data_IF_600949472927
#
_entry.id   IF_600949472927
#
_cell.length_a   1.000
_cell.length_b   1.000
_cell.length_c   1.000
_cell.angle_alpha   90.00
_cell.angle_beta   90.00
_cell.angle_gamma   90.00
#
_symmetry.space_group_name_H-M   'P 1'
#
loop_
_entity.id
_entity.type
_entity.pdbx_description
1 polymer ?
#
# COMPACT_ATOMS: atom_id res chain seq x y z
N UNK A 1 -8.09 -25.18 -6.90
CA UNK A 1 -7.87 -23.56 -8.24
C UNK A 1 -8.14 -22.55 -7.35
N UNK A 2 -6.81 -21.70 -7.59
CA UNK A 2 -6.43 -19.93 -7.66
C UNK A 2 -5.84 -19.76 -8.43
N UNK A 3 -6.58 -19.56 -8.98
CA UNK A 3 -6.18 -19.19 -10.56
C UNK A 3 -5.46 -17.52 -10.70
N UNK A 4 -6.73 -16.60 -9.44
CA UNK A 4 -5.82 -15.24 -9.48
C UNK A 4 -4.96 -15.01 -8.04
N UNK A 5 -3.64 -14.04 -9.11
CA UNK A 5 -2.71 -13.75 -8.44
C UNK A 5 -2.97 -11.70 -8.77
N UNK A 6 -2.69 -11.88 -7.79
CA UNK A 6 -2.96 -10.62 -7.43
C UNK A 6 -1.51 -9.53 -7.93
N UNK A 7 -0.63 -10.41 -7.77
CA UNK A 7 0.47 -9.80 -8.58
C UNK A 7 0.73 -9.40 -10.28
N UNK A 8 -0.32 -9.59 -10.99
CA UNK A 8 -0.75 -9.06 -12.30
C UNK A 8 -1.50 -8.19 -12.45
N UNK A 9 -2.38 -7.69 -11.03
CA UNK A 9 -3.04 -5.83 -11.07
C UNK A 9 -2.05 -5.13 -10.01
N UNK A 10 -1.35 -5.72 -9.42
CA UNK A 10 -0.19 -4.81 -8.34
C UNK A 10 0.21 -3.33 -8.72
N UNK A 11 -0.65 -2.18 -8.54
CA UNK A 11 -0.05 -0.96 -8.37
C UNK A 11 -0.88 -0.41 -9.68
N UNK A 12 -1.83 -1.29 -10.19
CA UNK A 12 -3.03 -0.63 -10.92
C UNK A 12 -3.96 0.83 -10.07
N UNK A 13 -4.81 1.43 -10.56
CA UNK A 13 -5.97 2.11 -9.78
C UNK A 13 -6.32 2.21 -9.08
N UNK A 14 -7.35 0.70 -8.97
CA UNK A 14 -7.81 0.00 -7.83
C UNK A 14 -7.16 0.00 -6.35
N UNK A 15 -5.76 -0.42 -6.70
CA UNK A 15 -4.82 -0.65 -5.61
C UNK A 15 -4.69 0.84 -4.96
N UNK A 16 -5.06 1.98 -5.83
CA UNK A 16 -4.16 3.20 -5.71
C UNK A 16 -5.69 3.86 -4.68
N UNK A 17 -6.90 3.60 -5.23
CA UNK A 17 -7.55 4.21 -4.66
C UNK A 17 -8.12 3.43 -3.49
N UNK A 18 -7.84 1.67 -3.41
CA UNK A 18 -7.95 0.76 -2.01
C UNK A 18 -6.84 1.59 -1.03
N UNK A 19 -5.71 1.91 -1.34
CA UNK A 19 -4.34 1.92 -0.20
C UNK A 19 -4.47 3.77 0.14
N UNK A 20 -4.63 4.74 -0.65
CA UNK A 20 -5.63 5.63 -0.42
C UNK A 20 -6.03 5.84 0.74
N UNK A 21 -7.32 5.17 0.94
CA UNK A 21 -8.36 4.93 1.96
C UNK A 21 -8.23 4.33 2.83
N UNK A 22 -7.31 3.19 2.68
CA UNK A 22 -6.83 2.03 3.98
C UNK A 22 -5.78 3.33 5.09
N UNK A 23 -4.60 3.51 4.13
CA UNK A 23 -4.29 4.68 4.63
C UNK A 23 -4.79 6.33 5.20
N UNK A 24 -5.50 6.95 5.12
CA UNK A 24 -5.92 7.67 5.94
C UNK A 24 -7.10 6.92 6.80
N UNK A 25 -7.70 5.45 7.24
CA UNK A 25 -8.28 5.52 7.86
C UNK A 25 -7.84 4.64 9.17
N UNK A 26 -6.35 4.75 8.50
CA UNK A 26 -5.38 4.11 9.77
C UNK A 26 -5.00 5.50 10.58
N UNK A 27 -4.06 6.84 9.88
CA UNK A 27 -3.87 7.86 10.42
C UNK A 27 -5.52 8.72 11.06
N UNK A 28 -6.70 8.30 10.77
CA UNK A 28 -7.74 8.79 11.69
C UNK A 28 -8.00 7.79 12.78
N UNK A 29 -7.75 6.75 13.04
CA UNK A 29 -8.24 5.57 13.90
C UNK A 29 -7.19 5.86 14.98
N UNK A 30 -5.63 5.97 14.65
CA UNK A 30 -4.48 6.43 15.27
C UNK A 30 -4.41 7.62 15.65
N UNK A 31 -5.42 8.59 15.87
CA UNK A 31 -5.83 9.56 16.57
C UNK A 31 -5.78 9.83 17.86
N UNK A 32 -6.65 8.42 18.16
CA UNK A 32 -7.03 8.08 19.88
C UNK A 32 -5.80 7.10 20.41
N UNK A 33 -5.42 8.00 21.50
CA UNK A 33 -4.86 6.40 22.19
C UNK A 33 -4.90 5.35 22.69
N UNK A 34 -5.50 4.83 22.26
CA UNK A 34 -5.83 3.50 22.34
C UNK A 34 -5.59 2.46 21.17
N UNK A 35 -4.99 0.81 21.11
CA UNK A 35 -4.60 -0.05 20.44
C UNK A 35 -6.00 0.04 19.68
N UNK A 36 -5.81 -0.60 18.15
CA UNK A 36 -7.15 -1.31 17.51
C UNK A 36 -6.40 -2.80 16.75
N UNK A 37 -6.71 -3.20 16.16
CA UNK A 37 -6.98 -4.28 15.31
C UNK A 37 -7.06 -4.40 13.94
N UNK A 38 -6.42 -4.50 12.69
CA UNK A 38 -6.24 -4.14 11.26
C UNK A 38 -6.19 -6.00 10.97
N UNK A 39 -7.30 -6.34 10.84
CA UNK A 39 -7.47 -7.56 10.02
C UNK A 39 -7.86 -7.34 8.13
N UNK A 40 -6.85 -7.79 7.80
CA UNK A 40 -6.67 -8.07 6.03
C UNK A 40 -6.97 -9.57 5.71
N UNK A 41 -8.79 -9.88 5.42
CA UNK A 41 -9.29 -10.99 5.31
C UNK A 41 -8.51 -11.77 3.70
N UNK A 42 -7.85 -10.78 3.03
CA UNK A 42 -7.24 -11.07 1.86
C UNK A 42 -5.74 -10.68 1.66
N UNK A 43 -4.86 -10.36 2.25
CA UNK A 43 -3.47 -10.02 2.59
C UNK A 43 -2.64 -10.10 1.29
N UNK A 44 -2.74 -11.16 0.34
CA UNK A 44 -1.83 -11.76 -0.50
C UNK A 44 -0.62 -12.06 0.11
N UNK A 45 0.36 -11.64 -0.74
CA UNK A 45 1.58 -11.89 -0.99
C UNK A 45 2.74 -10.23 0.15
N UNK A 46 1.90 -9.62 0.36
CA UNK A 46 2.14 -8.49 1.27
C UNK A 46 3.03 -6.86 0.48
N UNK A 47 4.15 -7.64 -0.18
CA UNK A 47 4.85 -6.80 -1.33
C UNK A 47 4.75 -7.41 -2.79
N UNK A 48 4.77 -6.55 -4.03
CA UNK A 48 4.80 -6.62 -5.16
C UNK A 48 6.08 -6.25 -5.89
N UNK A 49 6.82 -6.66 -6.63
CA UNK A 49 8.00 -5.87 -7.51
C UNK A 49 6.72 -5.69 -8.85
N UNK A 50 6.80 -4.09 -9.21
CA UNK A 50 6.44 -3.41 -10.22
C UNK A 50 7.72 -3.02 -11.24
N UNK A 51 8.77 -3.31 -11.19
CA UNK A 51 9.81 -3.09 -12.15
C UNK A 51 10.12 -4.96 -13.05
N UNK A 52 9.38 -5.94 -12.44
CA UNK A 52 10.15 -6.78 -12.83
C UNK A 52 8.81 -8.09 -12.56
N UNK A 53 8.56 -9.50 -12.97
CA UNK A 53 7.91 -10.46 -13.18
C UNK A 53 6.54 -10.09 -13.46
N UNK A 54 5.04 -10.64 -12.97
CA UNK A 54 3.86 -10.74 -13.44
C UNK A 54 3.19 -8.98 -13.79
N UNK A 55 3.45 -8.56 -12.44
CA UNK A 55 3.11 -7.37 -12.90
C UNK A 55 3.51 -6.02 -14.13
N UNK A 56 4.37 -6.72 -14.69
CA UNK A 56 4.91 -6.13 -15.79
C UNK A 56 4.58 -6.77 -17.36
N UNK A 57 3.71 -7.55 -17.10
CA UNK A 57 3.32 -8.69 -18.21
C UNK A 57 1.74 -8.08 -18.61
N UNK A 58 1.03 -7.27 -17.55
CA UNK A 58 -0.40 -6.99 -17.91
C UNK A 58 -0.38 -5.15 -17.97
N UNK A 59 1.05 -4.39 -17.77
CA UNK A 59 1.65 -2.95 -18.25
C UNK A 59 0.40 -2.09 -17.42
N UNK A 60 -0.63 -2.89 -16.27
CA UNK A 60 -1.83 -1.88 -15.98
C UNK A 60 -0.78 -1.03 -14.38
N UNK A 61 0.53 -1.47 -14.26
CA UNK A 61 1.46 -0.82 -13.25
C UNK A 61 1.49 0.73 -13.64
N UNK A 62 1.71 0.12 -15.31
CA UNK A 62 2.76 1.64 -15.69
C UNK A 62 1.90 2.81 -15.88
N UNK A 63 0.23 3.03 -16.00
CA UNK A 63 -0.53 3.90 -16.16
C UNK A 63 -0.20 4.41 -14.96
N UNK A 64 -0.75 3.99 -13.31
CA UNK A 64 -0.82 4.64 -12.42
C UNK A 64 0.12 4.74 -11.21
N UNK A 65 1.20 4.11 -11.69
CA UNK A 65 2.71 5.13 -10.76
C UNK A 65 2.93 5.76 -11.60
N UNK A 66 2.88 6.45 -12.51
CA UNK A 66 3.21 7.85 -13.43
C UNK A 66 2.35 9.22 -12.90
N UNK A 67 1.29 8.85 -12.52
CA UNK A 67 0.27 9.81 -12.33
C UNK A 67 -0.40 9.75 -10.72
N UNK A 68 0.03 8.79 -9.62
CA UNK A 68 -0.56 8.53 -8.25
C UNK A 68 0.66 8.38 -7.76
N UNK A 69 1.10 9.36 -6.45
CA UNK A 69 1.77 9.49 -5.85
C UNK A 69 2.04 8.62 -4.51
N UNK A 70 1.99 7.60 -4.86
CA UNK A 70 2.04 6.46 -3.87
C UNK A 70 3.15 6.07 -2.96
N UNK A 71 3.92 6.06 -4.43
CA UNK A 71 5.48 6.29 -3.76
C UNK A 71 5.97 7.30 -3.04
N UNK A 72 5.57 8.31 -2.70
CA UNK A 72 5.80 9.09 -1.42
C UNK A 72 4.84 9.25 -0.37
N UNK A 73 3.52 8.23 -0.67
CA UNK A 73 3.51 7.63 1.11
C UNK A 73 3.82 6.89 1.42
N UNK A 74 5.29 5.82 1.23
CA UNK A 74 6.23 5.19 1.67
C UNK A 74 7.59 5.42 1.60
N UNK A 75 7.77 7.40 2.34
CA UNK A 75 9.28 7.42 2.17
C UNK A 75 9.30 6.73 3.73
N UNK A 76 10.58 6.67 3.47
CA UNK A 76 10.94 6.36 5.03
C UNK A 76 11.28 7.20 5.95
N UNK A 77 10.79 7.67 6.94
CA UNK A 77 10.88 8.77 7.83
C UNK A 77 12.37 8.68 8.44
N UNK A 78 13.24 8.83 7.39
CA UNK A 78 14.70 8.92 7.40
C UNK A 78 15.38 9.93 8.34
N UNK A 79 15.01 11.49 7.86
CA UNK A 79 15.69 12.21 8.30
C UNK A 79 14.89 13.47 9.39
N UNK A 80 15.25 13.44 10.50
CA UNK A 80 14.82 14.38 11.52
C UNK A 80 13.28 14.43 12.10
N UNK A 81 12.84 13.59 12.76
CA UNK A 81 11.53 13.29 13.59
C UNK A 81 11.44 12.60 14.76
N UNK A 82 11.76 13.95 15.77
CA UNK A 82 11.78 13.65 17.24
C UNK A 82 10.06 13.31 17.45
N UNK A 83 9.43 11.95 16.93
CA UNK A 83 8.10 11.13 17.04
C UNK A 83 9.15 10.40 18.23
N UNK A 84 8.04 11.20 19.44
CA UNK A 84 8.02 10.11 20.98
C UNK A 84 7.27 9.03 20.17
N UNK A 85 7.77 7.77 20.64
CA UNK A 85 7.17 6.32 20.49
C UNK A 85 6.26 6.64 21.62
N UNK A 86 4.54 7.11 21.57
CA UNK A 86 4.42 6.93 22.61
C UNK A 86 4.63 5.41 23.34
N UNK A 87 4.84 5.17 24.86
CA UNK A 87 5.39 3.75 25.35
C UNK A 87 3.37 3.05 25.57
#
# INVERSE_FOLDING_TARGET
MLSYRHAFHAGNHADVLKHAVVVQLLRYLGQKDKAYWYIDTHAGAGVYSLKEGYATKTGSSKRALRNCGIARICRPCSRNMSMKCPR
#
